data_IF_676234044960
#
_entry.id   IF_676234044960
#
_cell.length_a   1.000
_cell.length_b   1.000
_cell.length_c   1.000
_cell.angle_alpha   90.00
_cell.angle_beta   90.00
_cell.angle_gamma   90.00
#
_symmetry.space_group_name_H-M   'P 1'
#
loop_
_entity.id
_entity.type
_entity.pdbx_description
1 polymer ?
#
# COMPACT_ATOMS: atom_id res chain seq x y z
N UNK A 1 -35.27 -18.05 -15.39
CA UNK A 1 -34.51 -16.37 -15.37
C UNK A 1 -34.38 -16.15 -14.33
N UNK A 2 -33.12 -15.62 -13.64
CA UNK A 2 -33.17 -14.97 -12.17
C UNK A 2 -32.40 -14.57 -12.44
N UNK A 3 -32.75 -12.68 -12.44
CA UNK A 3 -31.94 -11.66 -12.11
C UNK A 3 -31.21 -11.10 -10.74
N UNK A 4 -30.02 -11.62 -10.56
CA UNK A 4 -29.25 -11.20 -9.30
C UNK A 4 -29.32 -9.37 -9.74
N UNK A 5 -29.89 -8.65 -8.39
CA UNK A 5 -29.84 -7.22 -8.26
C UNK A 5 -28.48 -7.39 -7.70
N UNK A 6 -27.52 -6.68 -8.61
CA UNK A 6 -26.09 -6.24 -7.96
C UNK A 6 -26.15 -5.20 -7.30
N UNK A 7 -25.75 -5.12 -6.01
CA UNK A 7 -25.47 -4.15 -4.89
C UNK A 7 -24.87 -2.58 -5.86
N UNK A 8 -24.81 -2.00 -5.54
CA UNK A 8 -24.59 -0.87 -5.94
C UNK A 8 -22.56 -0.64 -5.81
N UNK A 9 -22.19 -1.92 -4.91
CA UNK A 9 -20.33 -1.38 -4.56
C UNK A 9 -19.80 -2.66 -5.03
N UNK A 10 -20.44 -4.03 -5.80
CA UNK A 10 -19.43 -4.69 -6.31
C UNK A 10 -19.12 -4.63 -7.49
N UNK A 11 -17.56 -4.11 -7.35
CA UNK A 11 -16.53 -3.71 -8.50
C UNK A 11 -16.13 -5.16 -8.73
N UNK A 12 -15.65 -5.32 -10.39
CA UNK A 12 -15.80 -6.62 -11.19
C UNK A 12 -14.22 -7.71 -10.64
N UNK A 13 -13.99 -7.01 -9.89
CA UNK A 13 -13.12 -8.21 -9.30
C UNK A 13 -12.54 -8.84 -7.94
N UNK A 14 -13.37 -9.46 -7.41
CA UNK A 14 -13.07 -9.81 -5.84
C UNK A 14 -12.22 -10.46 -5.31
N UNK A 15 -10.80 -10.37 -6.62
CA UNK A 15 -9.74 -11.27 -6.09
C UNK A 15 -8.83 -10.38 -4.93
N UNK A 16 -8.81 -11.25 -4.03
CA UNK A 16 -8.00 -10.67 -2.93
C UNK A 16 -6.43 -10.35 -3.91
N UNK A 17 -6.01 -9.11 -2.81
CA UNK A 17 -4.93 -8.26 -3.82
C UNK A 17 -3.69 -7.90 -2.74
N UNK A 18 -2.62 -7.49 -3.10
CA UNK A 18 -1.51 -7.62 -1.96
C UNK A 18 -1.08 -5.94 -1.79
N UNK A 19 -1.50 -5.23 -0.79
CA UNK A 19 -1.14 -3.94 -0.57
C UNK A 19 -0.08 -3.82 0.15
N UNK A 20 1.34 -2.89 -0.36
CA UNK A 20 1.94 -2.35 0.38
C UNK A 20 1.25 -0.86 0.87
N UNK A 21 1.50 -0.44 2.44
CA UNK A 21 1.19 1.16 2.56
C UNK A 21 2.32 1.45 3.63
N UNK A 22 2.33 2.81 2.79
CA UNK A 22 3.40 3.31 3.60
C UNK A 22 2.81 4.48 4.73
N UNK A 23 3.67 4.05 5.68
CA UNK A 23 3.18 4.95 6.95
C UNK A 23 2.41 4.16 7.78
N UNK A 24 2.64 4.18 8.67
CA UNK A 24 2.35 3.12 10.13
C UNK A 24 1.35 3.95 11.32
N UNK A 25 1.08 5.29 10.79
CA UNK A 25 0.33 6.01 11.58
C UNK A 25 -1.03 5.38 11.68
N UNK A 26 -2.23 6.86 12.05
CA UNK A 26 -3.34 6.55 12.40
C UNK A 26 -4.25 5.87 11.36
N UNK A 27 -3.90 6.64 10.01
CA UNK A 27 -4.34 6.67 8.68
C UNK A 27 -4.12 5.22 8.00
N UNK A 28 -2.81 4.87 7.92
CA UNK A 28 -2.16 3.87 7.84
C UNK A 28 -2.51 2.35 8.63
N UNK A 29 -3.11 2.59 9.50
CA UNK A 29 -3.12 1.56 10.45
C UNK A 29 -5.26 1.12 10.34
N UNK A 30 -5.43 2.11 10.47
CA UNK A 30 -7.06 1.91 10.02
C UNK A 30 -7.47 1.09 8.07
N UNK A 31 -6.75 1.54 7.57
CA UNK A 31 -7.15 1.56 5.94
C UNK A 31 -6.46 -0.31 5.84
N UNK A 32 -5.11 -0.57 6.78
CA UNK A 32 -4.71 -1.81 6.75
C UNK A 32 -5.47 -3.02 7.70
N UNK A 33 -6.23 -2.28 8.44
CA UNK A 33 -7.51 -3.09 9.63
C UNK A 33 -8.90 -3.18 7.99
N UNK A 34 -9.01 -2.35 7.86
CA UNK A 34 -10.02 -2.07 6.86
C UNK A 34 -10.11 -3.07 5.45
N UNK A 35 -8.51 -2.89 4.39
CA UNK A 35 -8.36 -3.90 3.97
C UNK A 35 -8.45 -5.22 3.73
N UNK A 36 -7.61 -5.50 5.38
CA UNK A 36 -7.96 -6.93 5.58
C UNK A 36 -9.41 -7.69 6.27
N UNK A 37 -10.16 -6.76 6.54
CA UNK A 37 -11.86 -7.47 6.49
C UNK A 37 -12.65 -7.24 5.15
N UNK A 38 -11.64 -6.61 4.21
CA UNK A 38 -12.44 -7.19 2.99
C UNK A 38 -11.63 -8.71 2.33
N UNK A 39 -10.73 -8.88 3.00
CA UNK A 39 -9.99 -10.19 2.19
C UNK A 39 -8.60 -10.09 1.85
N UNK A 40 -8.10 -8.94 1.87
CA UNK A 40 -7.19 -8.38 1.07
C UNK A 40 -6.08 -8.30 2.00
N UNK A 41 -4.32 -8.79 1.62
CA UNK A 41 -3.46 -8.92 2.05
C UNK A 41 -2.67 -7.02 2.34
N UNK A 42 -2.32 -7.10 3.31
CA UNK A 42 -1.47 -5.73 3.82
C UNK A 42 0.10 -6.13 4.43
N UNK A 43 0.76 -5.37 3.88
CA UNK A 43 2.38 -5.01 3.79
C UNK A 43 2.35 -3.56 4.27
N UNK A 44 2.78 -3.17 5.73
CA UNK A 44 3.38 -1.78 6.31
C UNK A 44 4.17 -1.51 5.62
N UNK A 45 5.00 -0.63 5.40
CA UNK A 45 6.58 -0.03 5.04
C UNK A 45 6.68 1.13 6.02
N UNK A 46 7.49 0.81 6.52
CA UNK A 46 8.21 2.32 7.71
C UNK A 46 8.87 3.19 7.12
N UNK A 47 9.49 4.05 7.55
CA UNK A 47 10.29 5.21 7.55
C UNK A 47 11.73 4.38 7.35
N UNK A 48 11.84 3.53 8.54
CA UNK A 48 13.02 2.94 8.61
C UNK A 48 13.43 1.85 7.58
N UNK A 49 12.44 1.19 7.36
CA UNK A 49 12.61 0.14 5.85
C UNK A 49 12.99 1.11 4.73
N UNK A 50 12.19 2.03 4.42
CA UNK A 50 13.10 2.92 3.14
C UNK A 50 14.07 3.82 3.76
N UNK A 51 14.77 3.76 4.85
CA UNK A 51 16.28 4.29 5.34
C UNK A 51 17.39 3.38 5.84
N UNK A 52 17.09 2.22 6.27
CA UNK A 52 17.75 1.56 6.76
C UNK A 52 17.93 0.27 6.02
N UNK A 53 16.89 -0.21 4.82
CA UNK A 53 17.11 -1.36 4.20
C UNK A 53 16.19 -0.78 2.90
N UNK A 54 17.01 -0.07 2.20
CA UNK A 54 16.09 0.49 0.78
C UNK A 54 15.39 -0.52 0.06
N UNK A 55 16.19 -1.45 -0.31
CA UNK A 55 15.91 -2.99 -0.49
C UNK A 55 14.78 -4.00 -0.90
N UNK A 56 14.77 -3.98 1.04
CA UNK A 56 13.34 -4.73 1.26
C UNK A 56 12.24 -3.87 0.86
N UNK A 57 12.36 -2.74 0.95
CA UNK A 57 10.93 -1.83 0.86
C UNK A 57 10.89 -1.82 -0.62
N UNK A 58 11.48 -1.96 -1.77
CA UNK A 58 11.28 -1.74 -2.67
C UNK A 58 11.01 -3.12 -3.08
N UNK A 59 11.69 -4.35 -2.66
CA UNK A 59 10.67 -5.44 -2.81
C UNK A 59 9.24 -5.83 -2.44
N UNK A 60 9.33 -5.12 -1.50
CA UNK A 60 7.54 -5.31 -0.97
C UNK A 60 6.68 -4.58 -1.29
N UNK A 61 7.21 -3.33 -2.16
CA UNK A 61 6.66 -2.34 -3.35
C UNK A 61 6.49 -3.09 -4.46
N UNK A 62 7.24 -3.91 -4.87
CA UNK A 62 7.23 -4.64 -6.10
C UNK A 62 6.69 -6.11 -6.01
N UNK A 63 6.46 -6.31 -5.55
CA UNK A 63 5.38 -7.73 -4.89
C UNK A 63 3.69 -6.98 -4.69
N UNK A 64 3.65 -5.97 -4.46
CA UNK A 64 2.31 -5.67 -3.86
C UNK A 64 1.35 -5.24 -5.57
N UNK A 65 0.48 -5.60 -5.44
CA UNK A 65 -0.63 -5.09 -6.86
C UNK A 65 -1.18 -3.86 -6.27
N UNK A 66 -0.88 -3.26 -5.16
CA UNK A 66 -1.58 -1.69 -4.74
C UNK A 66 0.06 -1.36 -4.19
N UNK A 67 0.11 -0.27 -4.48
CA UNK A 67 0.84 0.54 -3.06
C UNK A 67 -0.09 2.02 -3.08
N UNK A 68 0.12 1.94 -1.52
CA UNK A 68 -0.68 3.09 -1.07
C UNK A 68 0.07 3.86 0.18
N UNK A 69 -0.10 5.43 0.02
CA UNK A 69 0.50 5.79 0.90
C UNK A 69 -0.40 6.93 1.67
N UNK A 70 -0.12 6.10 2.82
CA UNK A 70 -0.62 7.05 4.12
C UNK A 70 0.76 7.78 4.82
N UNK A 71 1.26 8.54 4.30
CA UNK A 71 2.10 9.52 4.92
C UNK A 71 1.79 11.27 5.29
N UNK A 72 2.06 11.68 6.22
CA UNK A 72 1.76 13.24 6.22
C UNK A 72 1.82 13.97 5.14
N UNK A 73 0.97 15.14 4.48
CA UNK A 73 1.47 15.86 3.53
C UNK A 73 2.76 16.62 3.74
N UNK A 74 2.86 17.21 4.73
CA UNK A 74 4.09 18.13 5.80
C UNK A 74 5.18 17.05 5.57
N UNK A 75 5.27 15.37 5.71
CA UNK A 75 6.11 14.57 5.37
C UNK A 75 6.56 13.72 4.00
N UNK A 76 5.53 13.97 2.97
CA UNK A 76 5.68 13.75 1.83
C UNK A 76 6.95 14.05 1.20
N UNK A 77 7.58 15.34 0.97
CA UNK A 77 8.76 15.43 0.69
C UNK A 77 10.17 15.27 0.75
N UNK A 78 10.05 14.71 2.02
CA UNK A 78 11.16 14.37 2.82
C UNK A 78 11.21 12.82 2.71
N UNK A 79 10.04 12.22 2.89
CA UNK A 79 10.01 10.24 2.04
C UNK A 79 10.46 10.15 0.86
N UNK A 80 9.59 11.43 0.13
CA UNK A 80 9.93 11.20 -1.64
C UNK A 80 11.39 11.31 -2.07
N UNK A 81 12.14 11.82 -0.89
CA UNK A 81 13.71 12.28 -1.39
C UNK A 81 14.26 11.07 -0.30
N UNK A 82 14.17 10.42 0.58
CA UNK A 82 14.75 8.93 1.21
C UNK A 82 14.20 7.83 0.36
N UNK A 83 13.28 8.20 -0.40
CA UNK A 83 12.68 6.52 -1.51
C UNK A 83 13.05 7.12 -2.79
N UNK A 84 13.63 8.42 -3.59
CA UNK A 84 14.27 8.21 -4.77
C UNK A 84 15.63 8.02 -5.04
N UNK A 85 16.57 8.03 -3.47
CA UNK A 85 17.19 7.31 -3.29
C UNK A 85 17.12 5.85 -3.67
N UNK A 86 16.14 5.25 -2.85
CA UNK A 86 15.82 4.08 -2.94
C UNK A 86 15.79 3.57 -4.29
N UNK A 87 14.81 4.29 -5.38
CA UNK A 87 14.56 3.65 -6.12
C UNK A 87 15.55 4.34 -7.67
N UNK A 88 16.49 5.48 -7.61
CA UNK A 88 17.14 6.30 -8.71
C UNK A 88 18.25 4.60 -8.80
N UNK A 89 18.05 3.86 -9.48
CA UNK A 89 18.97 2.60 -10.08
C UNK A 89 18.54 1.54 -11.09
N UNK A 90 17.70 2.24 -11.96
CA UNK A 90 17.29 1.67 -12.89
C UNK A 90 16.29 0.45 -13.12
N UNK A 91 16.13 0.26 -14.61
CA UNK A 91 14.23 1.16 -15.16
C UNK A 91 13.77 0.84 -14.23
#
# INVERSE_FOLDING_TARGET
MNTRLRSKGQKPDDAARRFAIFGTGRVGRNMAAYLRSLGHETTPITRSDATGDPARARVLASEADVVAVAIPDDKLAAWARDWRGAFEGKP
#
